data_IF_334141833896
#
_entry.id   IF_334141833896
#
_cell.length_a   1.000
_cell.length_b   1.000
_cell.length_c   1.000
_cell.angle_alpha   90.00
_cell.angle_beta   90.00
_cell.angle_gamma   90.00
#
_symmetry.space_group_name_H-M   'P 1'
#
loop_
_entity.id
_entity.type
_entity.pdbx_description
1 polymer ?
#
# COMPACT_ATOMS: atom_id res chain seq x y z
N UNK A 1 21.87 6.07 -9.67
CA UNK A 1 20.75 6.13 -9.42
C UNK A 1 19.65 5.41 -8.03
N UNK A 2 18.84 6.21 -7.52
CA UNK A 2 18.06 4.90 -6.66
C UNK A 2 17.42 4.86 -7.82
N UNK A 3 17.10 3.34 -8.35
CA UNK A 3 15.86 2.77 -8.75
C UNK A 3 14.62 3.35 -8.11
N UNK A 4 14.28 4.09 -8.00
CA UNK A 4 12.84 4.91 -7.39
C UNK A 4 11.59 3.45 -8.27
N UNK A 5 11.05 2.52 -7.57
CA UNK A 5 10.07 1.95 -8.51
C UNK A 5 9.00 3.21 -9.16
N UNK A 6 8.50 2.71 -10.44
CA UNK A 6 7.62 3.65 -10.70
C UNK A 6 6.35 3.43 -9.99
N UNK A 7 5.51 4.88 -9.78
CA UNK A 7 4.44 4.59 -8.94
C UNK A 7 3.49 3.88 -9.34
N UNK A 8 2.53 3.25 -10.74
CA UNK A 8 2.15 2.01 -11.30
C UNK A 8 2.46 0.82 -10.83
N UNK A 9 3.54 0.57 -10.56
CA UNK A 9 4.09 -0.66 -9.83
C UNK A 9 3.85 -0.19 -8.24
N UNK A 10 4.02 0.48 -7.37
CA UNK A 10 3.60 0.38 -6.40
C UNK A 10 2.42 -0.20 -6.11
N UNK A 11 1.57 0.72 -6.91
CA UNK A 11 0.10 0.42 -6.68
C UNK A 11 -0.48 -0.98 -7.10
N UNK A 12 0.47 -1.27 -8.36
CA UNK A 12 -0.16 -2.96 -8.58
C UNK A 12 0.78 -3.49 -7.33
N UNK A 13 1.59 -3.82 -6.86
CA UNK A 13 2.27 -4.09 -5.73
C UNK A 13 0.85 -4.22 -4.51
N UNK A 14 0.36 -3.20 -4.05
CA UNK A 14 -0.13 -2.92 -2.95
C UNK A 14 -2.07 -3.71 -3.40
N UNK A 15 -2.25 -3.35 -4.91
CA UNK A 15 -3.61 -3.96 -4.60
C UNK A 15 -3.63 -5.60 -4.40
N UNK A 16 -2.12 -6.07 -5.10
CA UNK A 16 -1.94 -7.70 -4.94
C UNK A 16 -2.38 -7.93 -3.44
N UNK A 17 -1.50 -7.44 -2.63
CA UNK A 17 -1.06 -7.49 -1.13
C UNK A 17 -2.61 -7.53 -0.34
N UNK A 18 -3.50 -6.61 -1.02
CA UNK A 18 -5.25 -6.31 -0.48
C UNK A 18 -5.54 -7.75 -0.57
N UNK A 19 -5.64 -7.71 -1.96
CA UNK A 19 -5.81 -8.90 -2.77
C UNK A 19 -6.19 -10.29 -1.94
N UNK A 20 -4.33 -10.81 -1.55
CA UNK A 20 -4.13 -11.53 -0.71
C UNK A 20 -4.86 -11.49 0.32
N UNK A 21 -4.80 -10.74 1.01
CA UNK A 21 -5.32 -10.31 2.58
C UNK A 21 -6.98 -10.95 2.64
N UNK A 22 -7.57 -9.86 1.50
CA UNK A 22 -9.14 -10.15 1.48
C UNK A 22 -9.57 -11.01 1.02
N UNK A 23 -8.92 -11.63 -0.04
CA UNK A 23 -9.30 -12.95 -0.85
C UNK A 23 -9.11 -14.14 0.19
N UNK A 24 -7.77 -14.03 0.13
CA UNK A 24 -6.74 -15.56 0.65
C UNK A 24 -6.74 -15.50 2.04
N UNK A 25 -7.32 -15.16 2.52
CA UNK A 25 -7.25 -14.49 4.62
C UNK A 25 -5.90 -14.72 4.90
N UNK A 26 -5.15 -14.45 3.79
CA UNK A 26 -3.37 -14.10 4.21
C UNK A 26 -3.27 -13.46 5.37
N UNK A 27 -1.94 -13.15 6.65
CA UNK A 27 -1.47 -12.55 6.90
C UNK A 27 -1.04 -11.62 6.23
N UNK A 28 -0.97 -10.57 6.50
CA UNK A 28 -0.55 -8.87 5.87
C UNK A 28 1.20 -9.55 5.78
N UNK A 29 1.91 -10.13 6.84
CA UNK A 29 3.61 -10.19 6.79
C UNK A 29 3.42 -11.03 5.77
N UNK A 30 2.83 -12.36 5.43
CA UNK A 30 2.31 -13.36 4.52
C UNK A 30 2.30 -12.92 2.96
N UNK A 31 1.71 -11.90 2.93
CA UNK A 31 1.18 -11.32 1.88
C UNK A 31 2.31 -10.31 0.82
N UNK A 32 3.23 -9.52 2.28
CA UNK A 32 4.30 -9.20 1.57
C UNK A 32 5.46 -10.16 0.79
N UNK A 33 6.08 -11.06 1.97
CA UNK A 33 6.51 -12.39 1.43
C UNK A 33 6.38 -12.80 0.19
N UNK A 34 5.09 -13.52 -0.07
CA UNK A 34 4.64 -13.55 -1.41
C UNK A 34 4.45 -12.54 -2.27
N UNK A 35 4.35 -11.76 -2.42
CA UNK A 35 4.23 -10.47 -3.82
C UNK A 35 5.66 -10.42 -3.61
N UNK A 36 7.02 -9.62 -2.38
CA UNK A 36 7.66 -9.58 -2.47
C UNK A 36 8.70 -10.54 -3.43
N UNK A 37 8.44 -11.82 -3.31
CA UNK A 37 8.98 -13.12 -3.67
C UNK A 37 8.73 -12.77 -5.22
N UNK A 38 7.58 -12.59 -6.12
CA UNK A 38 6.57 -12.69 -7.27
C UNK A 38 7.66 -11.38 -8.02
N UNK A 39 7.80 -10.04 -7.14
CA UNK A 39 8.03 -8.99 -7.72
C UNK A 39 9.23 -8.74 -7.93
N UNK A 40 10.11 -9.51 -7.27
CA UNK A 40 11.71 -9.36 -6.88
C UNK A 40 12.14 -8.35 -5.81
N UNK A 41 10.90 -8.01 -5.12
CA UNK A 41 10.66 -6.75 -4.20
C UNK A 41 11.50 -6.97 -2.86
N UNK A 42 11.86 -7.05 -1.99
CA UNK A 42 12.21 -6.84 -0.60
C UNK A 42 10.87 -6.51 0.32
N UNK A 43 10.15 -7.32 1.17
CA UNK A 43 8.98 -7.44 1.82
C UNK A 43 8.89 -6.26 2.84
N UNK A 44 10.55 -5.26 3.15
CA UNK A 44 10.48 -4.57 3.53
C UNK A 44 10.37 -3.02 3.10
N UNK A 45 10.32 -3.57 1.84
CA UNK A 45 10.23 -2.17 1.07
C UNK A 45 8.74 -2.68 0.87
N UNK A 46 7.95 -3.52 0.25
CA UNK A 46 6.37 -3.76 0.43
C UNK A 46 5.68 -2.88 1.53
N UNK A 47 6.19 -3.01 3.10
CA UNK A 47 5.45 -2.75 4.14
C UNK A 47 5.38 -1.45 3.70
N UNK A 48 7.05 -0.90 3.94
CA UNK A 48 7.08 0.66 3.61
C UNK A 48 6.12 1.32 2.55
N UNK A 49 5.56 0.78 1.63
CA UNK A 49 5.10 1.51 0.65
C UNK A 49 3.33 1.04 1.08
N UNK A 50 3.10 0.24 1.43
CA UNK A 50 1.79 0.14 2.05
C UNK A 50 1.63 1.04 3.28
N UNK A 51 2.44 1.13 4.34
CA UNK A 51 2.34 2.21 5.31
C UNK A 51 1.97 3.60 4.58
N UNK A 52 2.65 4.44 3.63
CA UNK A 52 3.45 5.42 3.13
C UNK A 52 1.74 5.46 2.41
N UNK A 53 1.07 4.61 1.40
CA UNK A 53 -0.31 4.60 1.06
C UNK A 53 -1.29 4.64 1.76
N UNK A 54 -0.89 3.92 2.84
CA UNK A 54 -2.17 4.26 4.33
C UNK A 54 -2.25 5.45 4.79
N UNK A 55 -1.12 5.77 5.16
CA UNK A 55 -1.14 7.26 5.86
C UNK A 55 -1.74 8.32 4.87
N UNK A 56 -1.40 8.21 3.45
CA UNK A 56 -2.22 9.11 2.43
C UNK A 56 -3.08 9.10 2.78
N UNK A 57 -4.04 8.10 2.87
CA UNK A 57 -5.82 7.66 3.05
C UNK A 57 -6.26 8.39 4.28
N UNK A 58 -5.07 8.26 5.46
CA UNK A 58 -5.95 8.65 6.78
C UNK A 58 -6.29 10.37 6.09
N UNK A 59 -4.82 10.76 5.95
CA UNK A 59 -4.62 12.68 5.69
C UNK A 59 -5.41 13.21 4.82
N UNK A 60 -6.40 12.51 3.81
CA UNK A 60 -7.89 12.66 3.13
C UNK A 60 -8.51 12.79 3.05
N UNK A 61 -8.94 11.90 4.49
CA UNK A 61 -10.11 11.76 5.16
C UNK A 61 -10.75 12.82 6.36
N UNK A 62 -9.88 13.42 6.51
CA UNK A 62 -9.31 14.80 7.70
C UNK A 62 -9.91 16.14 7.06
N UNK A 63 -9.99 16.19 5.77
CA UNK A 63 -10.02 17.63 5.26
C UNK A 63 -11.40 17.28 4.69
N UNK A 64 -12.75 16.95 5.46
CA UNK A 64 -14.01 17.01 4.53
C UNK A 64 -15.05 17.63 5.69
N UNK A 65 -14.08 18.59 6.62
CA UNK A 65 -15.38 19.27 7.58
C UNK A 65 -15.96 20.19 7.54
N UNK A 66 -17.07 20.91 6.74
CA UNK A 66 -17.86 21.46 6.48
C UNK A 66 -17.56 23.20 7.24
N UNK A 67 -17.55 23.86 6.39
CA UNK A 67 -17.35 25.38 6.23
C UNK A 67 -18.96 26.09 6.28
N UNK A 68 -20.21 25.72 6.99
CA UNK A 68 -21.04 26.28 6.86
C UNK A 68 -20.99 27.75 7.39
N UNK A 69 -20.52 28.63 7.02
CA UNK A 69 -20.74 30.27 7.52
C UNK A 69 -21.96 30.30 7.52
N UNK A 70 -22.42 31.20 8.65
CA UNK A 70 -24.22 31.70 9.39
C UNK A 70 -24.56 32.80 8.16
#
# INVERSE_FOLDING_TARGET
MPRKYPVEFKEKAFYQIIDLVCLESCSLQRSYTKVGELLGVSHHSLRAWYRDSASVRDDSDASGGETMEE
#
